data_IF_679659953737
#
_entry.id   IF_679659953737
#
_cell.length_a   1.000
_cell.length_b   1.000
_cell.length_c   1.000
_cell.angle_alpha   90.00
_cell.angle_beta   90.00
_cell.angle_gamma   90.00
#
_symmetry.space_group_name_H-M   'P 1'
#
loop_
_entity.id
_entity.type
_entity.pdbx_description
1 polymer ?
#
# COMPACT_ATOMS: atom_id res chain seq x y z
N UNK A 1 3.96 14.37 17.47
CA UNK A 1 3.75 12.96 18.33
C UNK A 1 5.63 12.74 18.21
N UNK A 2 5.97 11.67 18.82
CA UNK A 2 7.29 11.13 19.01
C UNK A 2 7.20 10.23 17.75
N UNK A 3 8.63 10.24 17.03
CA UNK A 3 8.79 8.94 16.27
C UNK A 3 9.83 8.16 17.24
N UNK A 4 9.27 6.86 17.07
CA UNK A 4 9.81 5.92 18.04
C UNK A 4 10.90 4.92 16.78
N UNK A 5 12.42 4.57 16.95
CA UNK A 5 13.05 4.34 16.73
C UNK A 5 13.30 2.81 16.94
N UNK A 6 13.26 1.42 16.19
CA UNK A 6 12.57 0.26 16.24
C UNK A 6 14.00 -0.49 17.04
N UNK A 7 14.17 -1.38 17.95
CA UNK A 7 15.53 -2.34 18.09
C UNK A 7 15.76 -3.06 16.90
N UNK A 8 16.77 -4.12 16.76
CA UNK A 8 16.84 -4.97 16.04
C UNK A 8 15.89 -6.07 15.66
N UNK A 9 15.48 -6.62 17.27
CA UNK A 9 14.70 -7.74 17.25
C UNK A 9 13.30 -7.30 17.22
N UNK A 10 13.05 -5.82 17.15
CA UNK A 10 11.53 -5.11 17.07
C UNK A 10 11.70 -5.40 15.46
N UNK A 11 12.68 -5.22 15.08
CA UNK A 11 12.68 -4.98 13.71
C UNK A 11 12.22 -6.37 12.49
N UNK A 12 12.95 -7.28 13.46
CA UNK A 12 12.86 -8.82 13.27
C UNK A 12 11.44 -9.30 13.02
N UNK A 13 10.94 -8.90 14.43
CA UNK A 13 9.61 -9.50 14.70
C UNK A 13 8.78 -7.88 13.35
N UNK A 14 8.61 -7.09 12.89
CA UNK A 14 7.84 -6.37 12.36
C UNK A 14 8.29 -7.11 10.84
N UNK A 15 9.37 -7.88 10.47
CA UNK A 15 10.03 -8.61 8.86
C UNK A 15 8.76 -9.62 9.28
N UNK A 16 8.61 -10.70 10.09
CA UNK A 16 8.18 -12.10 10.54
C UNK A 16 6.13 -11.17 10.38
N UNK A 17 5.85 -10.16 10.96
CA UNK A 17 4.77 -9.68 10.19
C UNK A 17 4.26 -9.26 8.79
N UNK A 18 5.10 -8.29 8.74
CA UNK A 18 5.11 -8.17 6.82
C UNK A 18 5.38 -8.97 6.14
N UNK A 19 6.37 -10.32 6.34
CA UNK A 19 5.86 -11.57 5.72
C UNK A 19 4.82 -12.22 5.35
N UNK A 20 4.60 -11.99 6.87
CA UNK A 20 2.62 -12.77 6.62
C UNK A 20 1.82 -11.56 5.37
N UNK A 21 1.85 -10.39 5.57
CA UNK A 21 1.13 -9.91 4.66
C UNK A 21 1.66 -9.86 2.98
N UNK A 22 2.65 -10.40 3.07
CA UNK A 22 3.34 -10.80 1.62
C UNK A 22 2.11 -11.97 0.86
N UNK A 23 2.42 -13.05 2.08
CA UNK A 23 2.01 -14.57 1.85
C UNK A 23 0.29 -14.22 1.96
N UNK A 24 -0.09 -13.45 2.61
CA UNK A 24 -1.63 -12.60 2.26
C UNK A 24 -2.17 -12.15 1.21
N UNK A 25 -1.33 -11.38 0.39
CA UNK A 25 -1.60 -10.86 -0.58
C UNK A 25 -1.36 -11.74 -1.69
N UNK A 26 -0.57 -12.59 -1.44
CA UNK A 26 -0.24 -14.07 -2.51
C UNK A 26 -1.84 -14.91 -3.00
N UNK A 27 -2.01 -15.40 -1.10
CA UNK A 27 -3.30 -16.13 -1.25
C UNK A 27 -4.10 -15.29 -1.65
N UNK A 28 -4.49 -14.24 -1.61
CA UNK A 28 -5.96 -13.18 -1.90
C UNK A 28 -5.39 -13.01 -4.13
N UNK A 29 -4.20 -12.93 -4.22
CA UNK A 29 -4.05 -12.93 -5.79
C UNK A 29 -4.96 -14.09 -6.80
N UNK A 30 -4.22 -15.98 -5.77
CA UNK A 30 -4.57 -16.63 -6.66
C UNK A 30 -6.52 -16.81 -6.65
N UNK A 31 -6.99 -15.79 -5.94
CA UNK A 31 -8.52 -15.58 -6.29
C UNK A 31 -8.29 -14.37 -7.15
N UNK A 32 -8.04 -13.33 -7.39
CA UNK A 32 -8.31 -12.58 -8.38
C UNK A 32 -8.62 -12.90 -9.47
N UNK A 33 -10.18 -12.86 -9.57
CA UNK A 33 -10.49 -12.89 -11.47
C UNK A 33 -11.77 -13.00 -11.46
N UNK A 34 -12.19 -12.26 -12.89
CA UNK A 34 -13.53 -11.95 -12.97
C UNK A 34 -14.86 -12.98 -12.62
N UNK A 35 -15.60 -12.73 -11.94
CA UNK A 35 -17.31 -12.98 -11.03
C UNK A 35 -16.54 -12.82 -9.81
N UNK A 36 -15.77 -12.52 -9.18
CA UNK A 36 -15.21 -12.86 -7.49
C UNK A 36 -15.70 -11.49 -6.76
N UNK A 37 -16.28 -11.63 -6.20
CA UNK A 37 -16.87 -9.89 -5.31
C UNK A 37 -15.42 -9.85 -4.31
N UNK A 38 -15.47 -8.67 -3.42
CA UNK A 38 -14.19 -8.29 -3.45
C UNK A 38 -14.51 -8.75 -1.73
N UNK A 39 -15.89 -8.73 -1.35
CA UNK A 39 -16.36 -9.60 0.17
C UNK A 39 -15.32 -10.90 0.21
N UNK A 40 -15.87 -11.54 -1.04
CA UNK A 40 -14.88 -13.04 -0.90
C UNK A 40 -13.58 -12.58 -0.63
N UNK A 41 -12.61 -12.04 -1.35
CA UNK A 41 -11.46 -11.88 -1.41
C UNK A 41 -11.34 -11.26 0.05
N UNK A 42 -11.78 -9.94 1.12
CA UNK A 42 -11.57 -10.14 2.06
C UNK A 42 -11.72 -11.47 3.08
N UNK A 43 -12.81 -11.84 2.86
CA UNK A 43 -13.10 -13.45 3.82
C UNK A 43 -11.63 -13.99 3.71
N UNK A 44 -11.50 -14.49 2.08
CA UNK A 44 -9.98 -15.39 2.30
C UNK A 44 -8.48 -15.14 3.14
N UNK A 45 -8.80 -13.37 3.09
CA UNK A 45 -7.45 -12.67 3.79
C UNK A 45 -7.51 -13.28 4.86
N UNK A 46 -8.99 -12.73 5.55
CA UNK A 46 -9.40 -12.62 7.11
C UNK A 46 -8.95 -13.81 7.47
N UNK A 47 -9.40 -14.98 6.97
CA UNK A 47 -9.40 -16.04 7.33
C UNK A 47 -7.59 -16.76 7.21
N UNK A 48 -6.74 -16.23 6.14
CA UNK A 48 -5.67 -16.72 6.04
C UNK A 48 -4.42 -15.88 7.35
N UNK A 49 -4.90 -15.03 7.59
CA UNK A 49 -4.05 -14.17 8.50
C UNK A 49 -4.83 -14.73 10.22
N UNK A 50 -5.58 -14.84 10.44
CA UNK A 50 -6.44 -15.73 11.40
C UNK A 50 -5.83 -16.71 11.86
N UNK A 51 -5.33 -17.76 10.42
CA UNK A 51 -4.95 -19.17 10.40
C UNK A 51 -3.68 -19.51 10.86
N UNK A 52 -2.95 -18.09 10.51
CA UNK A 52 -1.47 -17.63 10.80
C UNK A 52 -1.09 -17.36 12.49
N UNK A 53 -2.02 -16.97 13.28
CA UNK A 53 -1.72 -16.62 14.80
C UNK A 53 -1.85 -15.14 14.35
N UNK A 54 -2.16 -14.42 13.56
CA UNK A 54 -2.23 -12.74 13.30
C UNK A 54 -3.67 -12.10 13.37
N UNK A 55 -3.42 -10.88 13.55
CA UNK A 55 -4.72 -10.20 13.74
C UNK A 55 -5.01 -9.30 12.28
N UNK A 56 -5.91 -9.22 11.49
CA UNK A 56 -6.04 -8.39 10.31
C UNK A 56 -6.57 -6.78 10.99
N UNK A 57 -5.61 -6.12 10.89
CA UNK A 57 -5.28 -4.53 11.53
C UNK A 57 -6.67 -4.08 11.14
N UNK A 58 -6.78 -4.01 9.76
CA UNK A 58 -8.09 -2.87 9.44
C UNK A 58 -9.23 -3.09 9.99
N UNK A 59 -9.52 -4.11 10.02
CA UNK A 59 -10.85 -4.76 10.87
C UNK A 59 -11.14 -4.25 11.49
N UNK A 60 -11.80 -3.26 12.01
CA UNK A 60 -12.39 -2.72 13.16
C UNK A 60 -11.31 -0.79 13.24
N UNK A 61 -10.92 -0.95 12.23
CA UNK A 61 -10.33 0.10 12.67
C UNK A 61 -10.73 1.71 13.03
N UNK A 62 -10.40 2.39 13.91
CA UNK A 62 -11.33 3.39 14.37
C UNK A 62 -11.53 4.53 13.39
N UNK A 63 -12.33 5.13 13.13
CA UNK A 63 -12.55 6.99 12.42
C UNK A 63 -13.37 7.72 13.45
N UNK A 64 -13.18 9.11 13.05
CA UNK A 64 -13.46 9.97 13.73
C UNK A 64 -15.15 10.62 12.94
N UNK A 65 -15.00 9.91 12.09
CA UNK A 65 -16.15 10.38 10.82
C UNK A 65 -17.06 9.39 9.86
N UNK A 66 -16.63 7.90 10.39
CA UNK A 66 -16.92 7.00 9.77
C UNK A 66 -17.42 6.28 11.03
N UNK A 67 -18.64 5.23 10.61
CA UNK A 67 -18.24 3.95 11.42
C UNK A 67 -16.83 3.26 11.29
N UNK A 68 -16.36 2.11 12.50
CA UNK A 68 -14.91 1.34 11.98
C UNK A 68 -15.08 0.93 10.55
N UNK A 69 -13.60 0.50 10.34
CA UNK A 69 -13.78 -0.04 8.70
C UNK A 69 -13.74 -1.32 8.77
N UNK A 70 -14.81 -1.77 8.37
CA UNK A 70 -15.58 -3.24 7.96
C UNK A 70 -14.61 -4.51 7.88
N UNK A 71 -13.95 -3.96 6.57
CA UNK A 71 -12.90 -5.40 6.16
C UNK A 71 -11.42 -5.29 6.68
N UNK A 72 -11.06 -6.48 6.61
CA UNK A 72 -9.60 -6.82 6.84
C UNK A 72 -8.81 -6.45 5.93
N UNK A 73 -9.30 -6.22 4.85
CA UNK A 73 -8.46 -5.66 3.42
C UNK A 73 -9.22 -5.06 2.95
N UNK A 74 -8.38 -3.67 2.41
CA UNK A 74 -8.63 -2.73 1.79
C UNK A 74 -8.68 -2.90 0.05
N UNK A 75 -9.87 -2.64 -0.94
CA UNK A 75 -10.54 -3.42 -2.21
C UNK A 75 -10.30 -2.45 -2.72
N UNK A 76 -9.57 -2.25 -3.38
CA UNK A 76 -9.46 -0.83 -4.27
C UNK A 76 -10.10 -1.28 -5.72
N UNK A 77 -11.15 -1.30 -6.48
CA UNK A 77 -11.04 -1.67 -8.00
C UNK A 77 -11.04 -0.47 -8.78
N UNK A 78 -9.79 -0.02 -9.72
CA UNK A 78 -10.10 1.00 -10.80
C UNK A 78 -9.94 2.47 -10.32
N UNK A 79 -11.01 3.00 -10.02
CA UNK A 79 -10.78 4.51 -10.18
C UNK A 79 -11.02 4.97 -8.34
N UNK A 80 -10.96 3.96 -7.48
CA UNK A 80 -10.78 3.98 -5.73
C UNK A 80 -9.45 3.69 -5.95
N UNK A 81 -8.86 4.73 -4.97
CA UNK A 81 -7.52 4.94 -4.87
C UNK A 81 -7.26 4.29 -3.91
N UNK A 82 -7.40 4.00 -2.47
CA UNK A 82 -7.57 3.10 -1.47
C UNK A 82 -8.91 3.19 -0.60
N UNK A 83 -8.41 2.53 0.74
CA UNK A 83 -9.94 2.26 1.49
C UNK A 83 -10.84 1.75 0.93
N UNK A 84 -10.89 1.03 -0.32
CA UNK A 84 -12.03 0.32 -1.32
C UNK A 84 -12.46 -0.48 0.01
N UNK A 85 -13.79 -0.32 0.48
CA UNK A 85 -14.49 -1.26 1.35
C UNK A 85 -15.04 -2.29 0.30
N UNK A 86 -14.47 -3.22 0.95
CA UNK A 86 -15.29 -5.04 0.66
C UNK A 86 -17.10 -4.85 0.39
N UNK A 87 -17.19 -5.51 -0.67
CA UNK A 87 -18.62 -5.72 -0.66
C UNK A 87 -19.29 -7.00 -1.49
N UNK A 88 -20.32 -7.36 -1.60
CA UNK A 88 -20.98 -8.43 -2.49
C UNK A 88 -21.25 -7.73 -3.57
N UNK A 89 -21.69 -6.66 -3.82
CA UNK A 89 -21.75 -5.61 -4.85
C UNK A 89 -20.99 -5.34 -6.12
N UNK A 90 -19.46 -5.50 -5.36
CA UNK A 90 -18.50 -4.81 -6.05
C UNK A 90 -17.81 -6.22 -6.68
N UNK A 91 -18.40 -6.86 -7.96
CA UNK A 91 -18.15 -7.73 -8.65
C UNK A 91 -16.69 -7.64 -9.86
N UNK A 92 -15.40 -8.24 -9.70
CA UNK A 92 -14.91 -7.76 -10.45
C UNK A 92 -14.71 -8.69 -12.16
N UNK A 93 -14.31 -7.73 -13.37
CA UNK A 93 -14.99 -7.82 -14.64
C UNK A 93 -13.17 -8.16 -15.07
N UNK A 94 -13.51 -8.89 -15.93
CA UNK A 94 -12.05 -9.13 -17.69
C UNK A 94 -11.81 -7.42 -17.56
N UNK A 95 -10.49 -6.88 -17.50
CA UNK A 95 -9.55 -5.64 -17.93
C UNK A 95 -10.00 -4.58 -16.62
N UNK A 96 -10.31 -5.13 -15.54
CA UNK A 96 -10.15 -4.75 -13.95
C UNK A 96 -8.82 -4.63 -13.35
N UNK A 97 -8.46 -3.70 -12.58
CA UNK A 97 -7.35 -3.57 -11.67
C UNK A 97 -7.92 -3.58 -10.29
N UNK A 98 -7.73 -4.33 -9.20
CA UNK A 98 -7.31 -3.89 -8.03
C UNK A 98 -6.11 -3.99 -7.00
N UNK A 99 -6.37 -2.54 -6.43
CA UNK A 99 -5.31 -2.87 -5.12
C UNK A 99 -5.51 -3.02 -3.92
N UNK A 100 -5.27 -4.55 -3.77
CA UNK A 100 -5.43 -5.22 -2.19
C UNK A 100 -4.36 -4.28 -1.42
N UNK A 101 -4.47 -3.63 -0.19
CA UNK A 101 -4.06 -3.31 0.74
C UNK A 101 -4.30 -4.44 2.12
N UNK A 102 -3.29 -4.51 2.84
CA UNK A 102 -3.68 -5.53 3.75
C UNK A 102 -2.17 -4.93 4.92
N UNK A 103 -3.00 -5.00 6.16
CA UNK A 103 -2.34 -4.73 7.45
C UNK A 103 -2.84 -6.13 8.75
N UNK A 104 -1.50 -6.43 8.84
CA UNK A 104 -1.20 -7.87 9.99
C UNK A 104 -0.78 -7.14 11.48
N UNK A 105 -1.50 -7.40 11.99
CA UNK A 105 -1.06 -7.34 13.74
C UNK A 105 0.25 -9.13 14.19
N UNK A 106 1.07 -8.92 14.53
CA UNK A 106 2.06 -10.37 14.68
C UNK A 106 2.49 -9.91 15.82
N UNK A 107 3.12 -10.71 16.80
CA UNK A 107 3.75 -10.58 18.22
C UNK A 107 3.61 -9.12 18.77
N UNK A 108 2.74 -8.42 18.45
CA UNK A 108 2.33 -6.98 19.03
C UNK A 108 3.30 -5.91 17.85
N UNK A 109 3.49 -6.18 16.86
CA UNK A 109 3.74 -5.14 15.85
C UNK A 109 3.30 -4.99 14.46
N UNK A 110 2.89 -4.20 14.40
CA UNK A 110 2.17 -4.24 12.00
C UNK A 110 3.01 -4.34 11.42
N UNK A 111 2.43 -5.57 10.93
CA UNK A 111 3.14 -5.36 8.83
C UNK A 111 2.17 -5.04 7.73
N UNK A 112 2.33 -4.16 6.97
CA UNK A 112 1.65 -3.62 5.96
C UNK A 112 2.07 -3.38 4.61
N UNK A 113 1.49 -3.69 3.88
CA UNK A 113 1.78 -3.77 2.16
C UNK A 113 0.59 -3.55 1.66
N UNK A 114 0.52 -3.31 0.19
CA UNK A 114 -0.11 -3.16 -0.75
C UNK A 114 0.53 -3.51 -2.29
N UNK A 115 -0.41 -4.49 -3.17
CA UNK A 115 0.01 -4.62 -4.67
C UNK A 115 -1.38 -4.38 -5.57
N UNK A 116 -1.13 -4.21 -6.17
CA UNK A 116 -2.26 -3.81 -7.38
C UNK A 116 -2.14 -4.79 -8.69
N UNK A 117 -3.10 -5.49 -8.50
CA UNK A 117 -3.68 -6.96 -9.41
C UNK A 117 -3.88 -6.17 -10.44
N UNK A 118 -4.26 -7.26 -11.92
CA UNK A 118 -4.52 -7.05 -13.13
C UNK A 118 -5.66 -8.49 -12.92
N UNK A 119 -7.12 -8.30 -13.31
CA UNK A 119 -7.71 -8.99 -13.28
C UNK A 119 -8.42 -9.65 -14.71
N UNK A 120 -7.85 -10.43 -15.20
CA UNK A 120 -7.79 -11.37 -16.62
C UNK A 120 -6.79 -10.14 -17.39
N UNK A 121 -7.13 -9.82 -18.83
CA UNK A 121 -6.98 -9.35 -19.58
C UNK A 121 -7.33 -7.55 -19.35
N UNK A 122 -5.63 -6.34 -19.16
CA UNK A 122 -5.94 -5.26 -18.84
C UNK A 122 -5.41 -4.59 -20.01
N UNK A 123 -5.57 -3.17 -20.37
CA UNK A 123 -4.70 -2.77 -21.38
C UNK A 123 -3.45 -1.79 -20.99
N UNK A 124 -2.61 -1.83 -22.33
CA UNK A 124 -1.54 -1.42 -21.91
C UNK A 124 -1.03 0.18 -21.35
N UNK A 125 -2.33 0.60 -21.61
CA UNK A 125 -2.14 1.73 -20.82
C UNK A 125 -2.34 1.60 -19.37
N UNK A 126 -2.98 0.77 -18.70
CA UNK A 126 -3.40 0.22 -17.55
C UNK A 126 -1.95 -0.58 -16.93
N UNK A 127 -1.42 -1.48 -17.92
CA UNK A 127 -0.05 -1.50 -17.77
C UNK A 127 1.08 -1.07 -17.36
N UNK A 128 1.28 0.03 -17.99
CA UNK A 128 2.09 1.04 -17.55
C UNK A 128 1.64 1.61 -16.96
N UNK A 129 0.44 2.60 -16.43
CA UNK A 129 0.31 2.69 -14.77
C UNK A 129 0.50 2.16 -13.94
N UNK A 130 0.70 0.61 -13.57
CA UNK A 130 0.95 -0.34 -12.81
C UNK A 130 2.58 -0.22 -12.50
N UNK A 131 3.50 -0.22 -13.47
CA UNK A 131 4.51 -0.37 -13.94
C UNK A 131 5.34 0.88 -13.10
N UNK A 132 4.40 2.07 -13.61
CA UNK A 132 5.17 3.33 -13.41
C UNK A 132 4.84 3.46 -11.62
N UNK A 133 3.93 3.06 -11.24
CA UNK A 133 3.80 2.74 -9.93
C UNK A 133 4.72 2.34 -9.05
N UNK A 134 4.93 1.10 -9.56
CA UNK A 134 5.53 -0.38 -8.66
C UNK A 134 6.70 0.65 -8.63
N UNK A 135 7.32 0.96 -10.08
CA UNK A 135 8.81 1.43 -9.96
C UNK A 135 9.05 2.45 -9.06
N UNK A 136 8.32 3.23 -8.95
CA UNK A 136 8.13 4.93 -8.09
C UNK A 136 8.35 4.43 -7.24
N UNK A 137 7.64 3.12 -6.41
CA UNK A 137 7.91 2.66 -5.11
C UNK A 137 9.90 2.53 -4.98
N UNK A 138 10.05 1.68 -5.88
CA UNK A 138 11.30 1.08 -5.28
C UNK A 138 12.56 2.37 -5.45
N UNK A 139 12.00 3.40 -6.65
CA UNK A 139 12.88 4.73 -6.54
C UNK A 139 12.97 5.70 -5.44
N UNK A 140 11.72 5.52 -4.49
CA UNK A 140 11.61 6.00 -3.23
C UNK A 140 12.83 4.95 -2.31
N UNK A 141 12.24 3.66 -2.27
CA UNK A 141 13.27 3.18 -1.32
C UNK A 141 14.54 3.17 -1.87
N UNK A 142 15.14 3.31 -2.90
CA UNK A 142 16.59 3.25 -3.11
C UNK A 142 17.55 5.16 -2.34
N UNK A 143 16.69 5.55 -2.10
CA UNK A 143 16.83 7.08 -1.66
C UNK A 143 16.24 7.14 0.06
N UNK A 144 15.82 6.59 0.54
CA UNK A 144 14.99 5.90 1.85
C UNK A 144 16.08 5.39 2.89
N UNK A 145 17.24 6.00 3.34
CA UNK A 145 18.30 6.43 3.93
C UNK A 145 18.46 7.26 5.07
N UNK A 146 19.30 6.51 6.25
CA UNK A 146 19.61 7.65 7.26
C UNK A 146 20.58 8.86 6.89
N UNK A 147 20.03 9.88 7.30
CA UNK A 147 20.92 11.49 6.58
C UNK A 147 20.12 11.82 5.85
N UNK A 148 19.34 11.09 5.09
CA UNK A 148 18.20 11.74 4.14
C UNK A 148 16.75 12.18 4.87
N UNK A 149 16.47 12.80 3.62
CA UNK A 149 14.40 13.44 4.69
C UNK A 149 13.34 12.77 3.60
N UNK A 150 12.28 12.56 4.33
CA UNK A 150 11.05 12.34 3.94
C UNK A 150 10.52 12.85 2.32
N UNK A 151 11.43 14.27 2.24
CA UNK A 151 10.98 14.87 0.78
C UNK A 151 11.56 14.35 -0.07
N UNK A 152 12.90 13.75 0.25
CA UNK A 152 13.72 13.60 -1.33
C UNK A 152 13.22 12.15 -1.48
N UNK A 153 12.46 11.30 -0.58
CA UNK A 153 11.54 10.11 -0.95
C UNK A 153 10.23 10.31 -1.84
N UNK A 154 9.42 11.60 -1.47
CA UNK A 154 8.21 12.21 -2.27
C UNK A 154 8.53 13.06 -3.56
N UNK A 155 10.23 13.50 -3.73
CA UNK A 155 10.54 14.34 -4.60
C UNK A 155 10.44 13.49 -5.86
N UNK A 156 11.02 12.03 -5.52
CA UNK A 156 12.18 11.20 -6.35
C UNK A 156 10.80 10.13 -7.14
N UNK A 157 9.53 10.28 -6.21
CA UNK A 157 8.34 9.53 -6.11
C UNK A 157 7.42 10.82 -7.44
N UNK A 158 7.39 11.62 -7.03
CA UNK A 158 6.86 12.50 -7.67
C UNK A 158 7.49 12.79 -9.01
N UNK A 159 8.26 13.12 -9.12
CA UNK A 159 9.19 13.30 -10.42
C UNK A 159 9.11 12.07 -11.20
N UNK A 160 9.46 11.01 -11.04
CA UNK A 160 9.01 9.86 -11.98
C UNK A 160 8.06 9.61 -12.31
N UNK A 161 6.89 9.85 -11.86
CA UNK A 161 5.32 9.48 -11.96
C UNK A 161 4.58 10.49 -13.13
N UNK A 162 5.42 11.89 -12.81
CA UNK A 162 4.92 12.98 -13.66
C UNK A 162 5.94 13.39 -14.54
N UNK A 163 7.16 12.58 -14.85
CA UNK A 163 7.78 12.54 -16.14
C UNK A 163 6.95 11.78 -17.03
N UNK A 164 6.87 10.48 -16.77
CA UNK A 164 5.62 9.52 -17.54
C UNK A 164 3.59 10.04 -17.63
N UNK A 165 4.07 11.33 -17.11
CA UNK A 165 2.34 11.82 -17.34
C UNK A 165 0.81 11.41 -16.14
N UNK A 166 1.76 11.26 -15.33
CA UNK A 166 0.78 10.43 -14.25
C UNK A 166 0.70 11.65 -13.45
N UNK A 167 -0.61 11.78 -12.30
CA UNK A 167 -0.80 12.32 -11.20
C UNK A 167 -0.18 11.60 -9.74
N UNK A 168 -0.51 12.42 -8.95
CA UNK A 168 0.59 12.12 -7.48
C UNK A 168 -0.49 12.32 -6.88
N UNK A 169 -0.98 12.07 -5.99
CA UNK A 169 -2.14 11.81 -4.95
C UNK A 169 -1.18 12.62 -3.45
N UNK A 170 -2.00 13.55 -2.84
CA UNK A 170 -0.98 15.13 -1.95
C UNK A 170 -1.85 14.73 -0.90
N UNK A 171 -3.59 14.37 -0.54
CA UNK A 171 -3.99 14.36 0.17
C UNK A 171 -3.91 13.17 1.03
N UNK A 172 -3.33 12.02 0.89
CA UNK A 172 -2.37 10.66 1.87
C UNK A 172 -1.12 10.49 1.42
N UNK A 173 -0.40 9.76 2.67
CA UNK A 173 0.72 9.96 2.41
C UNK A 173 0.96 8.37 3.19
N UNK A 174 2.40 8.20 2.78
CA UNK A 174 3.41 6.72 3.76
C UNK A 174 3.00 7.16 5.04
N UNK A 175 3.19 6.77 6.08
CA UNK A 175 3.44 6.43 7.05
C UNK A 175 4.67 5.92 8.41
N UNK A 176 5.05 6.18 9.67
CA UNK A 176 5.70 5.44 10.46
C UNK A 176 4.77 4.31 10.75
N UNK A 177 5.63 3.20 11.29
CA UNK A 177 4.93 1.55 11.23
C UNK A 177 5.55 1.23 12.35
N UNK A 178 4.97 0.56 13.47
CA UNK A 178 5.41 -0.26 14.51
C UNK A 178 4.27 -1.00 15.27
N UNK A 179 4.11 -0.50 16.47
CA UNK A 179 3.02 -0.83 17.36
C UNK A 179 1.68 -0.51 17.02
N UNK A 180 1.49 0.97 16.36
CA UNK A 180 0.65 1.41 16.22
C UNK A 180 0.35 1.49 14.50
N UNK A 181 -0.94 0.77 13.49
CA UNK A 181 -0.32 0.94 12.33
C UNK A 181 0.25 2.26 11.58
N UNK A 182 -0.35 3.44 12.43
CA UNK A 182 0.27 4.49 12.19
C UNK A 182 0.78 5.48 12.98
N UNK A 183 1.92 5.65 12.78
CA UNK A 183 3.19 6.39 13.82
C UNK A 183 3.59 7.65 12.65
N UNK A 184 4.64 8.38 13.72
CA UNK A 184 5.00 9.15 12.75
C UNK A 184 6.89 8.99 12.02
N UNK A 185 6.94 9.54 11.01
CA UNK A 185 6.82 10.37 10.41
C UNK A 185 5.63 9.95 9.22
N UNK A 186 4.73 11.15 8.63
CA UNK A 186 4.08 11.12 7.69
C UNK A 186 5.26 10.79 6.35
N UNK A 187 5.05 10.42 5.30
CA UNK A 187 6.28 10.14 4.19
C UNK A 187 5.17 10.20 3.04
N UNK A 188 5.09 12.05 2.70
CA UNK A 188 4.59 12.00 1.16
C UNK A 188 4.64 11.50 0.22
N UNK A 189 4.06 11.16 -1.12
CA UNK A 189 4.46 11.13 -2.59
C UNK A 189 4.93 11.88 -3.21
N UNK A 190 5.28 12.96 -2.44
CA UNK A 190 5.55 14.33 -3.07
C UNK A 190 6.38 15.23 -2.29
N UNK A 191 7.38 15.96 -2.82
CA UNK A 191 8.18 16.75 -1.95
C UNK A 191 9.62 17.79 -2.52
N UNK A 192 10.42 18.19 -1.54
CA UNK A 192 11.31 19.02 -1.91
C UNK A 192 12.31 18.30 -0.89
N UNK A 193 14.00 18.35 -1.80
CA UNK A 193 15.11 17.85 -1.89
C UNK A 193 15.28 18.04 -0.33
N UNK A 194 15.60 17.22 0.60
CA UNK A 194 16.11 18.40 2.19
C UNK A 194 14.64 18.74 2.49
N UNK A 195 13.77 18.64 2.68
CA UNK A 195 12.48 18.91 3.43
C UNK A 195 12.11 17.85 3.77
N UNK A 196 11.41 18.25 4.97
CA UNK A 196 10.76 16.98 6.30
C UNK A 196 11.66 16.67 7.40
N UNK A 197 10.79 15.24 7.91
CA UNK A 197 11.59 14.85 8.83
C UNK A 197 13.23 13.90 8.08
N UNK A 198 14.45 14.41 9.07
CA UNK A 198 14.99 13.85 8.81
C UNK A 198 15.02 12.15 9.29
N UNK A 199 15.82 11.03 8.33
CA UNK A 199 15.61 9.87 8.50
C UNK A 199 16.64 9.59 9.49
N UNK A 200 16.09 8.17 10.24
CA UNK A 200 17.41 7.92 11.34
C UNK A 200 17.22 6.18 11.25
N UNK A 201 18.05 5.64 11.27
CA UNK A 201 18.34 4.09 11.37
C UNK A 201 17.76 3.72 12.68
N UNK A 202 16.69 2.74 12.54
CA UNK A 202 15.48 2.09 13.04
C UNK A 202 14.10 2.74 13.09
N UNK A 203 14.46 3.73 12.29
CA UNK A 203 12.71 4.04 11.53
C UNK A 203 12.39 3.25 11.04
N UNK A 204 10.84 2.84 11.29
CA UNK A 204 9.99 2.28 10.52
C UNK A 204 8.98 2.54 10.16
N UNK A 205 8.77 2.53 8.47
CA UNK A 205 8.18 3.52 7.31
C UNK A 205 7.20 2.51 6.68
N UNK A 206 6.04 2.90 6.01
CA UNK A 206 5.42 2.43 4.72
C UNK A 206 5.77 3.87 3.25
N UNK A 207 5.97 3.26 2.58
CA UNK A 207 6.29 4.20 1.15
C UNK A 207 5.21 3.27 0.56
N UNK A 208 4.27 4.56 0.11
CA UNK A 208 2.84 3.60 -0.60
C UNK A 208 2.83 4.92 -1.80
N UNK A 209 3.02 5.05 -3.19
CA UNK A 209 2.91 5.81 -3.70
C UNK A 209 1.17 5.47 -4.56
N UNK A 210 0.75 6.45 -4.43
CA UNK A 210 -0.66 6.49 -5.01
C UNK A 210 -0.93 7.02 -6.17
N UNK A 211 -1.04 6.78 -7.02
CA UNK A 211 -0.29 6.94 -8.62
C UNK A 211 -1.92 7.22 -9.79
N UNK A 212 -2.43 8.01 -9.73
CA UNK A 212 -3.88 8.08 -11.33
C UNK A 212 -2.99 8.35 -12.53
N UNK A 213 -3.90 7.54 -12.88
CA UNK A 213 -3.97 8.14 -14.42
C UNK A 213 -4.24 9.05 -15.37
N UNK A 214 -5.07 9.53 -14.85
CA UNK A 214 -5.72 10.96 -15.30
C UNK A 214 -5.17 12.32 -14.11
N UNK A 215 -6.16 13.13 -13.61
CA UNK A 215 -5.86 13.81 -12.91
C UNK A 215 -5.57 13.25 -11.12
N UNK A 216 -4.95 14.40 -10.43
CA UNK A 216 -4.19 13.79 -8.88
C UNK A 216 -5.39 13.96 -8.25
N UNK A 217 -6.72 14.98 -8.21
CA UNK A 217 -7.70 15.04 -7.66
C UNK A 217 -9.06 13.90 -7.34
N UNK A 218 -8.85 13.73 -6.19
CA UNK A 218 -9.76 12.81 -5.16
C UNK A 218 -10.71 13.34 -4.43
N UNK A 219 -11.64 12.12 -4.23
CA UNK A 219 -13.10 12.33 -3.78
C UNK A 219 -13.29 11.35 -2.64
N UNK A 220 -13.95 11.45 -2.15
CA UNK A 220 -14.95 10.80 -1.06
C UNK A 220 -15.80 10.00 -0.65
N UNK A 221 -16.11 8.51 -1.19
CA UNK A 221 -17.32 8.06 -1.74
C UNK A 221 -18.40 7.91 -0.10
N UNK A 222 -19.89 7.67 -0.32
CA UNK A 222 -20.88 7.76 0.56
C UNK A 222 -20.70 6.96 1.91
N UNK A 223 -19.83 5.77 1.45
CA UNK A 223 -19.40 5.00 2.49
C UNK A 223 -18.42 5.68 3.24
N UNK A 224 -17.76 6.85 3.51
CA UNK A 224 -17.40 7.53 4.30
C UNK A 224 -15.54 7.05 3.99
N UNK A 225 -15.05 5.84 3.35
CA UNK A 225 -14.25 5.53 3.25
C UNK A 225 -13.38 5.39 2.10
N UNK A 226 -14.05 4.89 1.03
CA UNK A 226 -13.64 4.49 -0.41
C UNK A 226 -13.20 5.93 -0.93
N UNK A 227 -12.17 6.29 -0.95
CA UNK A 227 -11.52 7.27 -1.65
C UNK A 227 -11.21 7.39 -3.55
N UNK A 228 -11.77 7.60 -4.60
CA UNK A 228 -11.66 7.88 -5.81
C UNK A 228 -11.06 9.01 -6.40
N UNK A 229 -10.80 8.46 -7.37
CA UNK A 229 -10.66 9.69 -8.41
C UNK A 229 -11.55 10.18 -8.91
N UNK A 230 -11.41 11.52 -8.84
CA UNK A 230 -12.33 12.83 -9.45
C UNK A 230 -12.93 12.90 -10.78
N UNK A 231 -12.04 11.93 -11.98
CA UNK A 231 -11.82 12.01 -13.32
C UNK A 231 -12.81 10.70 -13.38
N UNK A 232 -12.62 9.96 -12.33
CA UNK A 232 -13.11 8.06 -12.40
C UNK A 232 -11.94 7.52 -13.54
N UNK A 233 -10.86 7.76 -13.99
CA UNK A 233 -9.75 6.92 -14.42
C UNK A 233 -9.06 6.06 -13.14
N UNK A 234 -8.67 5.48 -13.66
CA UNK A 234 -8.08 4.30 -12.52
C UNK A 234 -6.66 5.05 -12.29
N UNK A 235 -6.52 4.56 -10.65
CA UNK A 235 -5.23 4.54 -9.84
C UNK A 235 -4.85 3.19 -9.37
N UNK A 236 -3.52 3.39 -9.39
CA UNK A 236 -2.42 2.29 -8.78
C UNK A 236 -1.93 2.28 -7.53
N UNK A 237 -1.94 1.65 -6.35
CA UNK A 237 -1.09 1.19 -5.30
C UNK A 237 -0.65 0.64 -5.06
N UNK A 238 0.76 0.96 -4.22
CA UNK A 238 1.70 -0.23 -4.49
C UNK A 238 2.74 0.03 -3.03
N UNK A 239 3.06 -0.89 -1.81
CA UNK A 239 3.30 -0.47 -1.11
C UNK A 239 4.15 -1.38 -0.16
N UNK A 240 5.50 -0.39 0.07
CA UNK A 240 6.24 -1.38 1.24
C UNK A 240 6.69 -1.15 2.44
N UNK A 241 6.72 -1.51 3.57
CA UNK A 241 7.18 -1.57 5.21
C UNK A 241 8.83 -1.87 4.99
N UNK A 242 9.69 -0.82 5.07
CA UNK A 242 10.90 -0.98 5.03
C UNK A 242 11.28 -0.31 6.53
N UNK A 243 12.59 -0.68 6.89
CA UNK A 243 13.48 -0.43 8.11
C UNK A 243 14.52 0.10 7.49
N UNK A 244 14.79 1.82 7.70
CA UNK A 244 15.65 3.07 7.74
C UNK A 244 16.84 2.43 8.35
N UNK A 245 18.23 2.03 7.77
CA UNK A 245 19.30 1.67 7.76
C UNK A 245 20.85 3.13 7.46
N UNK A 246 22.00 2.76 8.06
CA UNK A 246 23.16 4.12 7.34
C UNK A 246 23.17 3.76 6.11
N UNK A 247 23.08 2.49 5.41
CA UNK A 247 22.97 2.49 3.83
C UNK A 247 21.42 2.46 2.98
N UNK A 248 21.55 1.61 2.60
CA UNK A 248 20.53 1.06 1.55
C UNK A 248 19.00 0.97 2.65
N UNK A 249 18.26 1.24 2.24
CA UNK A 249 16.69 0.87 3.21
C UNK A 249 16.39 -0.93 3.22
N UNK A 250 16.18 -1.42 4.39
CA UNK A 250 15.83 -2.61 4.14
C UNK A 250 14.62 -2.87 4.42
N UNK A 251 14.44 -3.68 2.97
CA UNK A 251 12.52 -4.07 2.59
C UNK A 251 12.14 -5.43 3.92
N UNK A 252 11.01 -4.97 4.40
CA UNK A 252 10.75 -5.46 5.43
C UNK A 252 9.08 -7.01 4.63
N UNK A 253 8.77 -6.11 3.93
CA UNK A 253 7.41 -6.65 3.02
C UNK A 253 8.01 -7.62 1.91
N UNK A 254 7.22 -8.23 1.19
CA UNK A 254 7.89 -9.02 -0.13
C UNK A 254 6.64 -9.14 -1.15
N UNK A 255 7.31 -8.77 -2.52
CA UNK A 255 6.01 -9.42 -3.50
C UNK A 255 6.14 -10.54 -4.30
N UNK A 256 7.53 -11.12 -3.51
CA UNK A 256 7.99 -12.39 -4.20
C UNK A 256 6.79 -13.49 -5.13
N UNK A 257 5.94 -13.93 -3.94
CA UNK A 257 5.11 -14.84 -3.95
C UNK A 257 4.15 -14.41 -4.77
N UNK A 258 4.07 -13.07 -4.33
CA UNK A 258 2.89 -12.13 -5.57
C UNK A 258 3.30 -12.45 -6.99
N UNK A 259 4.46 -11.87 -7.22
CA UNK A 259 4.98 -11.63 -8.16
C UNK A 259 4.91 -13.10 -9.62
N UNK A 260 5.72 -14.09 -8.45
CA UNK A 260 5.41 -15.54 -9.22
C UNK A 260 4.12 -16.07 -9.54
N UNK A 261 2.86 -15.35 -9.02
CA UNK A 261 1.46 -16.09 -9.49
C UNK A 261 1.44 -15.38 -10.80
N UNK A 262 1.42 -13.63 -10.71
CA UNK A 262 1.34 -12.55 -11.63
C UNK A 262 2.31 -13.01 -12.71
N UNK A 263 3.14 -13.58 -13.21
CA UNK A 263 3.69 -13.99 -14.01
C UNK A 263 4.12 -12.64 -15.67
N UNK A 264 4.80 -11.59 -14.65
CA UNK A 264 5.27 -10.51 -15.19
C UNK A 264 4.30 -10.16 -16.49
N UNK A 265 2.86 -9.99 -15.49
CA UNK A 265 1.36 -9.16 -16.18
C UNK A 265 1.75 -7.98 -17.02
N UNK A 266 2.48 -7.42 -16.05
CA UNK A 266 3.33 -5.75 -16.74
C UNK A 266 5.07 -5.81 -16.28
#
# INVERSE_FOLDING_TARGET
MSIFLKTEDEIELMREANLLVGKTLAEVGRHVKPGVTTLQLDKIAEEFIRDNGAIPTFKGFPSSYAPPFPGSICASVNDVVVHGVPSEDVVLKDGDIISIDCGTLLNGLNGDSCYTFCVGEVSEDVKKLLRTTKESLYKGIEVAQAGHHVGDIGQVIQDYCQAEGYGIVRELTGHGIGREMHEEPSVPNYGKRGSGVLLKAGMCIAIEPMVTMGKREIGLLPDRWSIVTRDRRPAAHFEHTLAIRAGKADILSSFEEVEHLEGQNF
#
